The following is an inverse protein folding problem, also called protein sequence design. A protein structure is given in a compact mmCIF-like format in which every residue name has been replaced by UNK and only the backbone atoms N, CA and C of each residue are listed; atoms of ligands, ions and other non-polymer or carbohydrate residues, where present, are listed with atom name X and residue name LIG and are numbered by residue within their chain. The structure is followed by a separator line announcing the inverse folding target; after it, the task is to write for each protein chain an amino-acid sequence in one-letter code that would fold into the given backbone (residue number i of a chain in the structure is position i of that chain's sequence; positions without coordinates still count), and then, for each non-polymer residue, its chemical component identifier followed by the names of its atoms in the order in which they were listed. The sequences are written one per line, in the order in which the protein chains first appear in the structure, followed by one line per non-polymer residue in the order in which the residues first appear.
data_IF_125621323998
#
_entry.id   IF_125621323998
#
_cell.length_a   1.000
_cell.length_b   1.000
_cell.length_c   1.000
_cell.angle_alpha   90.00
_cell.angle_beta   90.00
_cell.angle_gamma   90.00
#
_symmetry.space_group_name_H-M   'P 1'
#
loop_
_entity.id
_entity.type
_entity.pdbx_description
1 polymer ?
#
# COMPACT_ATOMS: atom_id res chain seq x y z
N UNK A 1 -51.64 24.09 3.96
CA UNK A 1 -50.17 24.25 2.53
C UNK A 1 -50.85 23.62 1.13
N UNK A 2 -50.92 24.55 0.09
CA UNK A 2 -51.62 24.19 -1.00
C UNK A 2 -50.90 23.46 -2.25
N UNK A 3 -51.57 22.71 -2.99
CA UNK A 3 -51.75 21.78 -3.79
C UNK A 3 -49.70 21.70 -4.62
N UNK A 4 -49.35 21.18 -5.23
CA UNK A 4 -48.29 21.14 -6.23
C UNK A 4 -48.83 20.29 -7.68
N UNK A 5 -49.43 20.76 -8.58
CA UNK A 5 -50.13 20.12 -9.65
C UNK A 5 -49.37 21.02 -10.55
N UNK A 6 -48.18 20.87 -11.49
CA UNK A 6 -48.45 21.46 -13.04
C UNK A 6 -47.11 20.19 -14.25
N UNK A 7 -47.50 20.16 -14.66
CA UNK A 7 -47.20 18.85 -15.82
C UNK A 7 -47.37 19.85 -17.04
N UNK A 8 -45.91 20.41 -17.32
CA UNK A 8 -46.04 21.27 -19.14
C UNK A 8 -44.77 20.28 -19.92
N UNK A 9 -44.81 19.45 -20.85
CA UNK A 9 -44.22 18.69 -21.58
C UNK A 9 -43.98 19.85 -22.51
N UNK A 10 -42.67 20.06 -23.29
CA UNK A 10 -42.39 20.57 -24.63
C UNK A 10 -41.75 19.62 -25.40
N UNK A 11 -42.38 19.11 -26.88
CA UNK A 11 -42.07 18.80 -27.67
C UNK A 11 -41.52 19.68 -28.42
N UNK A 12 -40.49 18.78 -29.59
CA UNK A 12 -39.84 19.49 -31.14
C UNK A 12 -38.50 19.69 -31.36
N UNK A 13 -37.90 19.71 -32.23
CA UNK A 13 -36.76 20.35 -33.07
C UNK A 13 -35.85 19.28 -33.20
N UNK A 14 -35.58 19.08 -34.68
CA UNK A 14 -34.70 18.05 -35.06
C UNK A 14 -33.74 19.18 -35.67
N UNK A 15 -31.96 18.81 -36.00
CA UNK A 15 -31.53 18.91 -36.19
C UNK A 15 -30.36 17.59 -37.04
N UNK A 16 -30.93 17.00 -38.49
CA UNK A 16 -29.76 16.24 -38.98
C UNK A 16 -28.43 16.68 -39.21
N UNK A 17 -27.38 16.55 -38.89
CA UNK A 17 -26.56 17.22 -39.10
C UNK A 17 -25.88 16.19 -39.86
N UNK A 18 -25.96 16.87 -40.95
CA UNK A 18 -25.00 16.20 -42.89
C UNK A 18 -23.74 16.58 -41.90
N UNK A 19 -23.37 15.21 -41.87
CA UNK A 19 -21.52 15.45 -42.36
C UNK A 19 -21.43 15.32 -43.60
N UNK A 20 -20.45 16.53 -43.70
CA UNK A 20 -19.61 16.38 -45.01
C UNK A 20 -18.26 15.56 -44.42
N UNK A 21 -18.92 14.22 -45.73
CA UNK A 21 -17.42 13.48 -45.84
C UNK A 21 -16.53 13.98 -46.76
N UNK A 22 -15.68 14.56 -46.18
CA UNK A 22 -14.32 15.08 -46.97
C UNK A 22 -13.25 13.89 -46.97
N UNK A 23 -13.80 13.84 -49.07
CA UNK A 23 -13.27 12.81 -49.51
C UNK A 23 -11.74 12.63 -49.49
N UNK A 24 -11.40 12.10 -48.14
CA UNK A 24 -9.72 11.48 -47.89
C UNK A 24 -9.11 11.37 -49.38
N UNK A 25 -7.71 11.83 -49.74
CA UNK A 25 -6.51 11.88 -50.85
C UNK A 25 -6.37 10.72 -50.60
N UNK A 26 -6.80 9.57 -52.04
CA UNK A 26 -6.35 8.71 -52.38
C UNK A 26 -4.67 8.27 -52.21
N UNK A 27 -4.33 7.90 -51.01
CA UNK A 27 -3.12 7.45 -50.94
C UNK A 27 -2.16 6.31 -51.77
N UNK A 28 -1.23 6.95 -52.50
CA UNK A 28 -1.05 6.32 -53.17
C UNK A 28 -0.22 4.73 -52.48
N UNK A 29 -0.96 3.67 -54.00
CA UNK A 29 -0.49 2.27 -53.31
C UNK A 29 0.92 1.73 -52.60
N UNK A 30 2.03 2.79 -52.79
CA UNK A 30 3.31 2.64 -52.14
C UNK A 30 3.61 2.98 -50.61
N UNK A 31 2.11 3.69 -49.73
CA UNK A 31 2.48 4.18 -48.91
C UNK A 31 1.38 2.89 -47.89
N UNK A 32 0.55 2.33 -48.39
CA UNK A 32 -0.32 1.19 -47.88
C UNK A 32 0.46 -0.11 -47.25
N UNK A 33 1.28 -0.32 -48.45
CA UNK A 33 2.08 -1.59 -48.04
C UNK A 33 3.63 -1.14 -46.92
N UNK A 34 3.73 0.24 -46.35
CA UNK A 34 4.68 0.36 -45.32
C UNK A 34 3.67 0.44 -44.48
N UNK A 35 2.48 1.13 -44.02
CA UNK A 35 1.63 0.73 -42.65
C UNK A 35 1.45 -0.77 -42.45
N UNK A 36 0.81 -1.26 -43.57
CA UNK A 36 0.45 -2.82 -43.38
C UNK A 36 2.03 -3.99 -42.93
N UNK A 37 3.48 -3.18 -42.91
CA UNK A 37 4.52 -4.08 -42.34
C UNK A 37 4.76 -3.17 -40.52
N UNK A 38 4.27 -1.86 -40.67
CA UNK A 38 4.36 -0.97 -39.22
C UNK A 38 3.59 -1.82 -38.16
N UNK A 39 2.51 -1.89 -38.76
CA UNK A 39 1.09 -3.00 -38.17
C UNK A 39 1.82 -4.78 -37.61
N UNK A 40 2.01 -4.77 -38.97
CA UNK A 40 2.53 -6.48 -38.64
C UNK A 40 4.34 -6.86 -37.42
N UNK A 41 4.41 -5.53 -37.47
CA UNK A 41 5.31 -5.80 -36.32
C UNK A 41 5.42 -5.32 -35.09
N UNK A 42 4.80 -4.71 -34.51
CA UNK A 42 3.39 -4.41 -33.23
C UNK A 42 3.17 -6.19 -32.89
N UNK A 43 2.76 -7.23 -33.79
CA UNK A 43 2.72 -9.04 -33.59
C UNK A 43 3.35 -9.42 -33.43
N UNK A 44 4.55 -9.08 -33.27
CA UNK A 44 5.82 -9.72 -32.79
C UNK A 44 6.88 -9.53 -31.57
N UNK A 45 6.50 -8.30 -31.19
CA UNK A 45 6.94 -8.07 -29.58
C UNK A 45 6.09 -9.10 -28.36
N UNK A 46 7.00 -10.07 -28.15
CA UNK A 46 6.61 -10.67 -27.45
C UNK A 46 5.59 -9.87 -25.93
N UNK A 47 4.49 -10.48 -25.72
CA UNK A 47 3.42 -9.54 -25.11
C UNK A 47 4.65 -10.66 -23.96
N UNK A 48 5.37 -9.34 -23.14
CA UNK A 48 5.72 -9.64 -21.77
C UNK A 48 4.16 -9.34 -21.21
N UNK A 49 4.09 -10.85 -20.44
CA UNK A 49 2.94 -11.38 -19.55
C UNK A 49 2.96 -10.04 -18.43
N UNK A 50 2.19 -9.19 -18.01
CA UNK A 50 2.38 -8.13 -16.95
C UNK A 50 1.98 -9.07 -15.85
N UNK A 51 3.03 -9.39 -15.13
CA UNK A 51 3.06 -10.35 -13.76
C UNK A 51 2.29 -9.27 -12.90
N UNK A 52 1.15 -9.14 -12.61
CA UNK A 52 0.26 -7.95 -12.42
C UNK A 52 0.55 -8.30 -10.40
N UNK A 53 0.75 -9.39 -9.96
CA UNK A 53 1.16 -10.21 -8.46
C UNK A 53 1.45 -8.94 -7.24
N UNK A 54 3.20 -9.26 -7.81
CA UNK A 54 4.25 -9.35 -6.77
C UNK A 54 4.71 -7.65 -6.70
N UNK A 55 4.47 -7.20 -7.54
CA UNK A 55 5.15 -5.41 -7.72
C UNK A 55 3.74 -4.58 -7.47
N UNK A 56 2.89 -4.68 -6.84
CA UNK A 56 1.82 -4.09 -6.34
C UNK A 56 1.77 -4.60 -4.77
N UNK A 57 2.21 -5.83 -4.46
CA UNK A 57 1.88 -5.95 -2.89
C UNK A 57 3.60 -5.95 -2.05
N UNK A 58 4.56 -5.51 -2.75
CA UNK A 58 5.78 -4.80 -2.63
C UNK A 58 5.93 -3.24 -2.27
N UNK A 59 4.64 -2.63 -3.36
CA UNK A 59 4.66 -0.84 -3.22
C UNK A 59 3.94 -1.00 -2.03
N UNK A 60 2.76 -1.45 -1.65
CA UNK A 60 1.67 -1.82 -0.70
C UNK A 60 2.64 -1.66 0.62
N UNK A 61 3.40 -2.94 1.15
CA UNK A 61 4.40 -2.63 2.32
C UNK A 61 5.44 -1.66 2.22
N UNK A 62 5.93 -1.19 1.42
CA UNK A 62 6.79 -0.24 1.44
C UNK A 62 5.61 1.09 1.42
N UNK A 63 4.66 1.59 1.48
CA UNK A 63 3.67 2.58 1.54
C UNK A 63 3.38 2.21 3.01
N UNK A 64 2.93 1.31 3.54
CA UNK A 64 2.72 1.02 4.91
C UNK A 64 3.99 1.10 6.04
N UNK A 65 5.26 1.04 5.71
CA UNK A 65 6.36 1.08 6.06
C UNK A 65 6.48 2.19 6.43
N UNK A 66 6.35 3.03 5.55
CA UNK A 66 6.76 4.54 5.33
C UNK A 66 5.99 5.59 6.37
N UNK A 67 4.83 4.60 6.67
CA UNK A 67 3.93 5.61 7.42
C UNK A 67 4.17 5.11 8.55
N UNK A 68 4.43 3.68 8.82
CA UNK A 68 4.34 3.02 10.29
C UNK A 68 5.53 2.82 10.72
N UNK A 69 6.53 3.12 10.61
CA UNK A 69 8.05 2.45 10.81
C UNK A 69 8.36 3.80 12.02
N UNK A 70 7.95 5.22 11.21
CA UNK A 70 8.75 6.04 12.45
C UNK A 70 8.45 6.17 13.28
N UNK A 71 6.95 5.69 13.54
CA UNK A 71 6.22 5.74 14.96
C UNK A 71 6.90 4.43 16.01
N UNK A 72 7.19 3.03 15.43
CA UNK A 72 7.80 1.81 15.87
C UNK A 72 9.20 2.17 16.35
N UNK A 73 10.25 2.73 15.01
CA UNK A 73 11.12 3.08 15.91
C UNK A 73 11.63 4.26 16.93
N UNK A 74 10.77 5.37 16.83
CA UNK A 74 10.56 6.32 18.52
C UNK A 74 9.99 6.27 19.44
N UNK A 75 8.76 4.56 19.51
CA UNK A 75 8.56 4.05 20.17
C UNK A 75 10.06 2.86 20.80
N UNK A 76 10.19 2.40 20.14
CA UNK A 76 11.36 1.90 20.27
C UNK A 76 13.09 2.80 20.84
N UNK A 77 13.27 3.38 20.12
CA UNK A 77 14.42 4.51 20.64
C UNK A 77 13.84 5.04 22.14
N UNK A 78 12.75 5.43 22.39
CA UNK A 78 12.34 5.59 23.47
C UNK A 78 12.33 4.74 24.69
N UNK A 79 12.03 3.38 24.84
CA UNK A 79 12.24 2.43 25.53
C UNK A 79 13.29 1.95 25.88
N UNK A 80 14.51 2.00 24.62
CA UNK A 80 15.96 1.83 24.69
C UNK A 80 16.65 2.96 25.44
N UNK A 81 16.15 4.26 25.52
CA UNK A 81 16.91 5.51 26.23
C UNK A 81 16.54 5.60 27.43
N UNK A 82 15.29 4.99 27.53
CA UNK A 82 15.06 4.84 29.34
C UNK A 82 15.53 3.84 29.92
N UNK A 83 15.71 2.53 29.34
CA UNK A 83 16.01 1.00 29.63
C UNK A 83 15.39 0.69 30.45
N UNK A 84 13.99 1.20 30.36
CA UNK A 84 12.75 0.37 30.94
C UNK A 84 11.60 1.11 30.79
N UNK A 85 9.95 0.47 31.19
CA UNK A 85 8.92 0.76 30.57
C UNK A 85 8.01 1.59 31.53
N UNK A 86 8.22 3.35 31.40
CA UNK A 86 7.64 4.11 32.22
C UNK A 86 6.55 4.28 32.41
N UNK A 87 5.67 5.07 32.61
CA UNK A 87 4.05 5.49 32.53
C UNK A 87 4.33 6.45 31.30
N UNK A 88 4.84 7.23 31.17
CA UNK A 88 4.78 8.30 30.28
C UNK A 88 4.55 7.51 28.91
N UNK A 89 5.64 6.48 28.95
CA UNK A 89 5.38 5.52 27.23
C UNK A 89 4.14 4.65 27.57
N UNK A 90 3.56 4.00 28.17
CA UNK A 90 2.48 3.47 28.59
C UNK A 90 0.87 4.80 28.37
N UNK A 91 1.42 6.09 28.41
CA UNK A 91 0.18 6.96 28.19
C UNK A 91 0.33 7.56 27.17
N UNK A 92 1.70 7.91 26.25
CA UNK A 92 1.92 8.46 25.14
C UNK A 92 2.49 7.65 24.01
N UNK A 93 3.13 6.87 24.18
CA UNK A 93 3.84 5.81 22.79
C UNK A 93 3.45 4.50 22.84
N UNK A 94 3.37 3.85 23.96
CA UNK A 94 2.46 2.66 23.66
C UNK A 94 1.20 2.20 22.56
N UNK A 95 0.80 3.39 22.87
CA UNK A 95 -0.66 2.98 22.15
C UNK A 95 -0.34 2.77 20.15
N UNK A 96 0.49 4.52 19.87
CA UNK A 96 0.56 4.51 18.43
C UNK A 96 1.44 3.34 17.94
N UNK A 97 2.30 2.79 18.69
CA UNK A 97 3.45 2.12 18.45
C UNK A 97 2.81 0.49 18.22
N UNK A 98 1.72 0.00 18.85
CA UNK A 98 1.22 -1.28 19.37
C UNK A 98 0.21 -0.64 17.43
N UNK A 99 -0.61 -0.06 17.56
CA UNK A 99 -1.40 0.13 16.27
C UNK A 99 -0.58 0.26 15.25
N UNK A 100 0.75 0.86 15.14
CA UNK A 100 1.60 0.51 13.97
C UNK A 100 2.13 -0.94 13.65
N UNK A 101 2.70 -1.59 14.99
CA UNK A 101 2.92 -2.79 14.76
C UNK A 101 2.07 -4.01 13.94
N UNK A 102 0.86 -3.26 14.56
CA UNK A 102 -0.26 -4.67 14.17
C UNK A 102 -0.16 -4.04 12.52
N UNK A 103 -0.58 -2.80 12.02
CA UNK A 103 -0.69 -2.38 10.66
C UNK A 103 0.17 -2.81 9.79
N UNK A 104 1.92 -3.03 10.46
CA UNK A 104 2.78 -3.33 9.53
C UNK A 104 3.19 -4.81 9.66
N UNK A 105 2.80 -5.63 10.77
CA UNK A 105 2.32 -7.04 10.63
C UNK A 105 1.18 -7.62 10.09
N UNK A 106 0.03 -6.93 9.28
CA UNK A 106 -0.56 -7.31 8.88
C UNK A 106 -0.37 -6.81 7.61
N UNK A 107 0.42 -6.35 6.99
CA UNK A 107 0.75 -5.93 5.67
C UNK A 107 2.17 -7.12 5.18
N UNK A 108 2.32 -7.35 5.99
CA UNK A 108 4.23 -9.10 6.07
C UNK A 108 3.25 -9.95 5.33
N UNK A 109 2.30 -10.34 5.54
CA UNK A 109 1.27 -11.36 4.68
C UNK A 109 1.88 -12.07 3.49
N UNK A 110 2.20 -13.32 3.37
CA UNK A 110 3.22 -13.77 2.09
C UNK A 110 1.81 -13.88 0.62
N UNK A 111 0.88 -14.14 1.17
CA UNK A 111 -0.64 -14.32 -0.27
C UNK A 111 -1.43 -13.18 0.53
N UNK A 112 -2.54 -13.12 -0.25
CA UNK A 112 -4.18 -12.17 0.02
C UNK A 112 -4.23 -12.37 0.95
N UNK A 113 -4.74 -13.75 1.40
CA UNK A 113 -4.99 -14.39 2.54
C UNK A 113 -4.52 -13.63 3.79
N UNK A 114 -5.05 -14.02 5.37
CA UNK A 114 -3.99 -13.78 6.53
C UNK A 114 -3.54 -14.86 6.98
N UNK A 115 -1.58 -14.75 6.62
CA UNK A 115 -0.78 -15.97 6.30
C UNK A 115 -0.58 -16.09 7.67
N UNK A 116 0.17 -17.03 7.74
CA UNK A 116 0.55 -17.77 9.33
C UNK A 116 1.51 -16.83 9.93
N UNK A 117 2.29 -16.20 9.00
CA UNK A 117 3.39 -14.83 9.53
C UNK A 117 2.58 -13.69 9.44
N UNK A 118 1.77 -13.24 9.16
CA UNK A 118 1.15 -12.01 9.27
C UNK A 118 0.11 -12.46 10.96
N UNK A 119 -0.33 -13.61 11.28
CA UNK A 119 -0.80 -13.71 12.40
C UNK A 119 -0.03 -14.07 13.48
N UNK A 120 1.15 -14.41 13.11
CA UNK A 120 2.45 -14.44 14.19
C UNK A 120 2.55 -13.27 14.82
N UNK A 121 3.12 -12.05 13.73
CA UNK A 121 3.63 -10.77 13.93
C UNK A 121 2.33 -10.05 14.93
N UNK A 122 0.82 -10.20 14.47
CA UNK A 122 0.01 -9.73 15.48
C UNK A 122 0.00 -10.36 16.85
N UNK A 123 0.39 -12.00 16.74
CA UNK A 123 0.10 -12.44 18.21
C UNK A 123 1.36 -11.62 19.40
N UNK A 124 3.03 -11.67 17.99
CA UNK A 124 4.33 -11.13 18.88
C UNK A 124 3.59 -9.66 19.23
N UNK A 125 3.08 -8.65 18.71
CA UNK A 125 2.45 -7.52 19.06
C UNK A 125 1.30 -7.01 20.19
N UNK A 126 0.58 -7.79 20.26
CA UNK A 126 -0.63 -8.79 21.59
C UNK A 126 0.54 -8.84 22.70
N UNK A 127 1.50 -9.75 22.79
CA UNK A 127 2.50 -10.26 23.43
C UNK A 127 3.38 -8.97 24.55
N UNK A 128 3.93 -8.22 23.71
CA UNK A 128 4.43 -7.00 23.63
C UNK A 128 3.88 -6.12 24.41
N UNK A 129 2.52 -5.85 23.83
CA UNK A 129 1.77 -4.91 24.68
C UNK A 129 1.30 -5.30 26.15
N UNK A 130 1.37 -6.95 26.09
CA UNK A 130 0.50 -7.22 27.83
C UNK A 130 2.19 -7.10 28.45
N UNK A 131 3.35 -7.11 28.13
CA UNK A 131 4.80 -7.23 28.56
C UNK A 131 4.91 -5.58 29.08
N UNK A 132 4.71 -4.90 28.25
CA UNK A 132 4.35 -3.54 28.35
C UNK A 132 3.82 -3.24 28.98
N UNK A 133 2.54 -3.46 29.16
CA UNK A 133 1.69 -3.14 30.33
C UNK A 133 2.14 -3.61 32.08
N UNK A 134 3.08 -4.64 32.01
CA UNK A 134 3.18 -5.24 33.11
C UNK A 134 4.24 -4.59 33.40
N UNK A 135 4.80 -3.78 32.84
CA UNK A 135 6.44 -3.13 32.99
C UNK A 135 7.85 -4.32 32.93
N UNK A 136 7.44 -5.21 32.07
CA UNK A 136 8.59 -6.02 32.28
C UNK A 136 9.15 -5.90 30.56
N UNK A 137 10.15 -4.78 31.22
CA UNK A 137 11.34 -3.94 30.31
C UNK A 137 12.12 -5.63 29.24
N UNK A 138 12.35 -6.38 30.09
CA UNK A 138 13.42 -7.13 29.50
C UNK A 138 13.16 -7.77 28.24
N UNK A 139 10.92 -8.57 28.94
CA UNK A 139 10.28 -9.67 28.03
C UNK A 139 9.65 -8.30 27.11
N UNK A 140 9.60 -7.06 27.30
CA UNK A 140 8.78 -6.27 26.23
C UNK A 140 10.13 -6.15 24.86
N UNK A 141 11.32 -6.15 25.52
CA UNK A 141 12.41 -5.97 24.30
C UNK A 141 12.53 -7.19 22.77
N UNK A 142 12.72 -8.86 24.35
CA UNK A 142 12.64 -9.75 23.92
C UNK A 142 11.69 -10.13 22.82
N UNK A 143 10.37 -9.72 22.68
CA UNK A 143 9.10 -9.88 21.59
C UNK A 143 9.16 -8.57 20.75
N UNK A 144 9.99 -7.98 21.07
CA UNK A 144 10.25 -6.48 19.59
C UNK A 144 11.20 -7.19 19.07
N UNK A 145 12.49 -7.92 19.78
CA UNK A 145 13.46 -8.76 18.83
C UNK A 145 12.87 -9.98 17.94
N UNK A 146 12.20 -10.49 18.36
CA UNK A 146 11.10 -11.85 18.02
C UNK A 146 10.25 -11.24 17.01
N UNK A 147 9.38 -10.09 17.07
CA UNK A 147 8.66 -9.59 16.27
C UNK A 147 9.29 -8.76 15.03
N UNK A 148 10.55 -8.96 15.06
CA UNK A 148 11.51 -7.87 13.99
C UNK A 148 11.71 -9.11 12.97
N UNK A 149 12.71 -10.18 13.84
CA UNK A 149 12.96 -11.28 13.12
C UNK A 149 12.01 -12.73 12.78
N UNK A 150 10.85 -12.39 12.91
CA UNK A 150 10.01 -12.89 12.35
C UNK A 150 9.22 -12.17 10.91
N UNK A 151 9.98 -11.31 10.82
CA UNK A 151 9.12 -10.79 9.17
C UNK A 151 10.39 -11.53 8.22
N UNK A 152 9.41 -11.77 7.21
CA UNK A 152 10.42 -12.31 5.82
C UNK A 152 11.38 -11.77 5.38
N UNK A 153 12.89 -11.96 5.14
CA UNK A 153 13.34 -11.49 4.07
C UNK A 153 12.63 -10.66 3.37
N UNK A 154 13.38 -9.37 2.56
CA UNK A 154 12.50 -8.75 1.33
C UNK A 154 12.24 -7.33 2.03
N UNK A 155 11.28 -6.70 1.23
CA UNK A 155 11.14 -5.19 0.79
C UNK A 155 10.84 -4.81 2.76
N UNK A 156 9.99 -5.38 3.29
CA UNK A 156 9.42 -5.33 4.64
C UNK A 156 10.13 -5.29 5.95
N UNK A 157 11.73 -6.19 5.31
CA UNK A 157 13.21 -6.12 6.34
C UNK A 157 13.06 -4.88 7.01
N UNK A 158 13.70 -4.71 8.10
CA UNK A 158 14.20 -3.62 8.99
C UNK A 158 15.23 -3.91 9.89
N UNK A 159 16.02 -2.54 10.34
CA UNK A 159 16.81 -2.69 11.41
C UNK A 159 16.44 -1.56 12.30
N UNK A 160 16.34 -1.61 13.81
CA UNK A 160 16.12 -0.63 14.50
C UNK A 160 16.61 0.56 14.75
N UNK A 161 18.08 0.64 14.20
CA UNK A 161 18.81 1.67 13.72
C UNK A 161 19.23 1.90 12.54
N UNK A 162 17.95 1.54 11.58
CA UNK A 162 17.65 2.21 10.23
C UNK A 162 18.02 4.08 10.09
N UNK A 163 18.80 4.02 9.28
CA UNK A 163 19.10 5.66 8.62
C UNK A 163 17.84 5.57 7.45
N UNK A 164 17.29 4.92 7.11
CA UNK A 164 16.50 5.01 5.49
C UNK A 164 15.05 6.08 5.41
N UNK A 165 15.34 6.88 4.89
CA UNK A 165 14.52 8.14 4.60
C UNK A 165 12.78 7.43 4.75
N UNK A 166 12.75 6.34 4.49
CA UNK A 166 11.84 4.93 4.05
C UNK A 166 11.07 5.16 5.52
N UNK A 167 12.11 4.88 6.41
CA UNK A 167 12.00 4.67 7.72
C UNK A 167 11.69 5.70 8.76
N UNK A 168 12.57 6.71 8.53
CA UNK A 168 12.50 7.66 9.35
C UNK A 168 11.37 9.08 9.16
N UNK A 169 10.64 8.43 7.68
CA UNK A 169 9.18 9.58 7.87
C UNK A 169 9.26 11.10 6.93
N UNK A 170 10.76 11.02 6.44
CA UNK A 170 11.38 12.12 5.73
C UNK A 170 11.56 11.77 4.22
#
# INVERSE_FOLDING_TARGET
AAAALALVAALAGGAAGSVAYAAAPAAAPAQRRQLALALAAQALLPEAAAVAGDRDRASMVLGVRRQSMPTILRGYRALKAKGEVTDDFLATELKPMVVALQSYGSINRLSEAPDKISRKLLKDTDQFKAAAKQKDYAKAMELLETYRNDIPPGVGAFKWDSTLEADNGL
#
